data_IF_653694817851
#
_entry.id   IF_653694817851
#
_cell.length_a   1.000
_cell.length_b   1.000
_cell.length_c   1.000
_cell.angle_alpha   90.00
_cell.angle_beta   90.00
_cell.angle_gamma   90.00
#
_symmetry.space_group_name_H-M   'P 1'
#
loop_
_entity.id
_entity.type
_entity.pdbx_description
1 polymer ?
#
# COMPACT_ATOMS: atom_id res chain seq x y z
N UNK A 1 15.26 -47.22 -2.94
CA UNK A 1 14.81 -46.04 -3.00
C UNK A 1 14.10 -46.21 -3.68
N UNK A 2 12.07 -45.79 -3.44
CA UNK A 2 11.24 -45.81 -4.64
C UNK A 2 11.96 -44.73 -6.01
N UNK A 3 11.46 -45.52 -7.10
CA UNK A 3 11.87 -45.14 -8.49
C UNK A 3 11.06 -43.48 -8.77
N UNK A 4 9.99 -43.66 -7.54
CA UNK A 4 8.64 -42.57 -8.19
C UNK A 4 9.16 -40.70 -7.67
N UNK A 5 10.44 -41.27 -6.61
CA UNK A 5 10.32 -40.13 -5.54
C UNK A 5 11.57 -39.05 -6.69
N UNK A 6 12.43 -39.84 -7.29
CA UNK A 6 13.39 -38.62 -8.10
C UNK A 6 12.15 -37.66 -9.42
N UNK A 7 11.62 -38.48 -9.97
CA UNK A 7 10.16 -37.91 -11.02
C UNK A 7 9.43 -36.44 -10.17
N UNK A 8 9.42 -36.90 -9.14
CA UNK A 8 8.47 -36.20 -8.49
C UNK A 8 9.30 -35.02 -7.64
N UNK A 9 10.65 -34.99 -7.31
CA UNK A 9 11.60 -34.11 -6.93
C UNK A 9 11.65 -32.79 -8.15
N UNK A 10 11.63 -33.75 -9.11
CA UNK A 10 12.10 -32.84 -10.55
C UNK A 10 10.64 -32.10 -10.40
N UNK A 11 9.62 -32.88 -10.79
CA UNK A 11 8.79 -31.64 -11.13
C UNK A 11 8.32 -30.41 -9.84
N UNK A 12 8.48 -30.77 -8.58
CA UNK A 12 8.60 -29.95 -7.55
C UNK A 12 9.52 -28.52 -8.08
N UNK A 13 10.83 -28.89 -8.43
CA UNK A 13 11.85 -27.78 -9.05
C UNK A 13 11.56 -26.92 -9.56
N UNK A 14 10.87 -27.73 -11.04
CA UNK A 14 10.34 -27.36 -12.52
C UNK A 14 9.25 -26.25 -12.14
N UNK A 15 8.35 -26.83 -11.54
CA UNK A 15 7.04 -26.12 -10.80
C UNK A 15 7.80 -24.52 -9.83
N UNK A 16 8.52 -24.68 -8.95
CA UNK A 16 9.29 -23.53 -8.14
C UNK A 16 9.86 -22.47 -9.13
N UNK A 17 10.79 -23.00 -9.95
CA UNK A 17 11.71 -22.14 -11.31
C UNK A 17 10.33 -21.94 -12.29
N UNK A 18 9.37 -22.11 -12.77
CA UNK A 18 8.26 -21.97 -13.34
C UNK A 18 7.72 -20.30 -12.93
N UNK A 19 7.34 -21.18 -11.47
CA UNK A 19 6.15 -19.46 -10.61
C UNK A 19 7.17 -18.85 -9.98
N UNK A 20 9.02 -18.64 -10.11
CA UNK A 20 9.55 -17.65 -10.07
C UNK A 20 9.51 -16.93 -11.01
N UNK A 21 9.51 -17.72 -12.46
CA UNK A 21 9.77 -16.67 -13.15
C UNK A 21 8.70 -15.92 -14.24
N UNK A 22 7.11 -16.93 -13.78
CA UNK A 22 5.90 -16.19 -14.32
C UNK A 22 5.95 -15.03 -13.04
N UNK A 23 6.72 -14.96 -11.61
CA UNK A 23 6.04 -13.87 -10.58
C UNK A 23 7.20 -12.49 -11.29
N UNK A 24 8.80 -13.07 -12.04
CA UNK A 24 9.35 -11.83 -12.28
C UNK A 24 9.22 -11.29 -13.64
N UNK A 25 8.03 -12.08 -14.76
CA UNK A 25 7.87 -11.44 -15.69
C UNK A 25 6.42 -10.44 -15.11
N UNK A 26 5.38 -11.01 -14.15
CA UNK A 26 4.46 -9.96 -13.36
C UNK A 26 4.92 -8.94 -13.40
N UNK A 27 5.46 -8.75 -12.48
CA UNK A 27 6.39 -7.62 -11.75
C UNK A 27 6.99 -6.26 -13.09
N UNK A 28 7.91 -7.24 -14.02
CA UNK A 28 8.47 -6.60 -14.79
C UNK A 28 7.10 -5.77 -15.14
N UNK A 29 5.89 -6.35 -16.09
CA UNK A 29 4.40 -6.00 -16.29
C UNK A 29 4.23 -4.46 -16.05
N UNK A 30 4.28 -4.85 -14.60
CA UNK A 30 3.47 -3.36 -13.74
C UNK A 30 4.92 -2.47 -13.58
N UNK A 31 6.06 -3.10 -13.47
CA UNK A 31 6.94 -1.27 -13.67
C UNK A 31 6.97 -1.10 -15.08
N UNK A 32 6.53 -1.34 -15.94
CA UNK A 32 7.22 -0.78 -17.46
C UNK A 32 5.89 -0.52 -17.94
N UNK A 33 4.18 -0.33 -16.99
CA UNK A 33 2.88 -0.62 -17.30
C UNK A 33 2.51 0.83 -17.87
N UNK A 34 2.46 1.51 -18.94
CA UNK A 34 2.17 2.49 -19.62
C UNK A 34 0.50 2.67 -19.42
N UNK A 35 -0.30 3.65 -18.91
CA UNK A 35 -1.46 4.01 -18.61
C UNK A 35 -1.66 4.45 -19.95
N UNK A 36 -3.34 5.09 -20.30
CA UNK A 36 -3.87 5.40 -21.26
C UNK A 36 -3.64 6.59 -20.63
N UNK A 37 -3.47 7.62 -21.92
CA UNK A 37 -3.52 8.92 -21.99
C UNK A 37 -4.40 9.92 -20.94
N UNK A 38 -5.79 9.47 -21.89
CA UNK A 38 -6.70 9.59 -21.47
C UNK A 38 -7.27 9.33 -19.21
N UNK A 39 -6.87 8.25 -19.16
CA UNK A 39 -6.87 7.91 -17.69
C UNK A 39 -5.67 9.37 -16.80
N UNK A 40 -4.76 9.83 -17.74
CA UNK A 40 -3.39 10.53 -17.23
C UNK A 40 -4.24 11.80 -17.01
N UNK A 41 -4.94 12.07 -18.17
CA UNK A 41 -5.59 13.58 -17.85
C UNK A 41 -6.89 13.57 -17.02
N UNK A 42 -7.80 12.75 -16.72
CA UNK A 42 -8.73 12.36 -15.82
C UNK A 42 -7.92 12.63 -14.34
N UNK A 43 -6.55 12.02 -14.52
CA UNK A 43 -5.96 11.84 -12.88
C UNK A 43 -5.40 13.72 -12.58
N UNK A 44 -5.55 14.22 -13.52
CA UNK A 44 -4.90 15.70 -13.53
C UNK A 44 -6.19 15.95 -12.92
N UNK A 45 -6.71 16.27 -13.90
CA UNK A 45 -8.34 16.98 -13.78
C UNK A 45 -9.20 16.81 -12.11
N UNK A 46 -8.70 15.57 -11.29
CA UNK A 46 -8.91 15.26 -9.66
C UNK A 46 -7.98 15.73 -8.54
N UNK A 47 -6.53 16.33 -9.08
CA UNK A 47 -6.06 16.50 -8.36
C UNK A 47 -4.93 18.13 -9.20
N UNK A 48 -6.10 18.96 -9.04
CA UNK A 48 -5.30 20.49 -9.46
C UNK A 48 -3.72 20.68 -8.83
N UNK A 49 -3.14 21.40 -9.31
CA UNK A 49 -2.09 22.21 -9.82
C UNK A 49 -0.53 20.56 -9.06
N UNK A 50 -1.45 20.04 -9.61
CA UNK A 50 -0.37 18.65 -10.25
C UNK A 50 1.10 19.00 -11.37
N UNK A 51 2.27 19.59 -11.05
CA UNK A 51 3.51 20.03 -12.18
C UNK A 51 3.71 18.23 -12.70
N UNK A 52 4.35 18.10 -14.26
CA UNK A 52 4.63 17.16 -15.28
C UNK A 52 5.42 16.27 -14.59
N UNK A 53 6.40 16.73 -13.72
CA UNK A 53 7.48 16.09 -13.17
C UNK A 53 6.21 15.16 -11.92
N UNK A 54 5.84 15.95 -11.38
CA UNK A 54 5.04 15.57 -10.07
C UNK A 54 3.80 14.19 -10.82
N UNK A 55 3.29 14.69 -11.58
CA UNK A 55 2.38 13.69 -12.14
C UNK A 55 3.30 12.19 -12.76
N UNK A 56 4.61 12.26 -13.25
CA UNK A 56 5.41 11.28 -13.36
C UNK A 56 5.67 10.20 -12.09
N UNK A 57 5.55 11.15 -10.93
CA UNK A 57 6.09 10.59 -9.83
C UNK A 57 4.84 9.79 -9.21
N UNK A 58 3.84 10.60 -9.46
CA UNK A 58 2.18 10.15 -9.14
C UNK A 58 2.19 8.25 -9.61
N UNK A 59 2.50 8.17 -10.96
CA UNK A 59 2.13 6.83 -11.44
C UNK A 59 3.37 5.82 -11.69
N UNK A 60 4.53 6.42 -11.30
CA UNK A 60 5.35 5.68 -10.59
C UNK A 60 5.17 4.75 -9.03
N UNK A 61 4.94 5.85 -8.05
CA UNK A 61 4.35 4.92 -7.19
C UNK A 61 2.58 4.41 -7.00
N UNK A 62 1.86 5.12 -7.93
CA UNK A 62 0.82 3.89 -8.27
C UNK A 62 0.88 2.71 -8.96
N UNK A 63 2.37 2.59 -9.64
CA UNK A 63 2.76 1.07 -10.13
C UNK A 63 3.69 0.52 -9.09
N UNK A 64 4.16 1.40 -8.07
CA UNK A 64 4.59 0.44 -6.63
C UNK A 64 3.87 -0.15 -5.67
N UNK A 65 2.34 0.60 -5.65
CA UNK A 65 1.40 0.00 -4.65
C UNK A 65 0.96 -0.97 -5.64
N UNK A 66 0.87 -1.47 -6.92
CA UNK A 66 0.51 -2.01 -7.46
C UNK A 66 1.59 -3.59 -7.37
N UNK A 67 2.73 -3.10 -7.34
CA UNK A 67 3.69 -3.95 -7.16
C UNK A 67 3.98 -4.43 -5.82
N UNK A 68 3.71 -3.67 -4.59
CA UNK A 68 3.52 -4.41 -3.64
C UNK A 68 2.44 -5.28 -3.28
N UNK A 69 1.00 -4.40 -3.67
CA UNK A 69 -0.03 -5.65 -3.83
C UNK A 69 0.04 -7.00 -4.86
N UNK A 70 0.97 -7.14 -5.82
CA UNK A 70 1.43 -8.18 -6.15
C UNK A 70 2.22 -9.25 -5.61
N UNK A 71 3.20 -8.40 -4.58
CA UNK A 71 3.75 -9.01 -3.67
C UNK A 71 3.66 -9.92 -2.24
N UNK A 72 2.35 -9.35 -1.82
CA UNK A 72 1.67 -9.50 -1.29
C UNK A 72 0.89 -11.13 -0.81
N UNK A 73 0.87 -11.10 -2.29
CA UNK A 73 0.25 -12.89 -2.39
C UNK A 73 -1.15 -12.83 -1.92
N UNK A 74 -2.59 -12.46 -2.35
CA UNK A 74 -3.59 -12.64 -1.99
C UNK A 74 -3.65 -11.15 -0.09
N UNK A 75 -3.07 -10.99 0.26
CA UNK A 75 -3.16 -10.43 1.61
C UNK A 75 -3.27 -9.29 1.57
N UNK A 76 -4.41 -8.43 2.26
CA UNK A 76 -4.71 -7.14 1.76
C UNK A 76 -3.36 -6.70 2.23
N UNK A 77 -3.22 -5.04 1.30
CA UNK A 77 -2.20 -3.84 1.23
C UNK A 77 -3.40 -2.65 1.94
N UNK A 78 -3.04 -1.79 2.82
CA UNK A 78 -3.92 -0.86 3.09
C UNK A 78 -3.16 0.18 1.93
N UNK A 79 -4.20 1.53 1.47
CA UNK A 79 -3.43 2.38 0.80
C UNK A 79 -3.13 3.91 1.73
N UNK A 80 -1.32 3.67 1.70
CA UNK A 80 -0.84 4.13 2.39
C UNK A 80 -0.82 6.05 1.88
N UNK A 81 -1.21 6.30 0.54
CA UNK A 81 -1.57 7.65 -0.14
C UNK A 81 -2.67 8.34 -0.67
N UNK A 82 -3.12 9.27 -0.28
CA UNK A 82 -4.23 9.75 -0.61
C UNK A 82 -4.04 9.81 -2.42
N UNK A 83 -3.01 10.54 -3.07
CA UNK A 83 -2.73 10.79 -4.37
C UNK A 83 -3.06 9.47 -4.97
N UNK A 84 -2.01 8.31 -4.86
CA UNK A 84 -2.23 7.40 -5.53
C UNK A 84 -3.41 6.72 -5.38
N UNK A 85 -4.26 6.75 -4.03
CA UNK A 85 -5.95 6.43 -4.24
C UNK A 85 -6.88 6.70 -5.19
N UNK A 86 -6.28 8.01 -5.56
CA UNK A 86 -7.60 8.73 -6.29
C UNK A 86 -7.47 8.43 -7.59
N UNK A 87 -6.13 7.79 -7.73
CA UNK A 87 -5.23 7.69 -9.07
C UNK A 87 -6.07 6.13 -9.25
N UNK A 88 -5.64 5.19 -8.46
CA UNK A 88 -6.61 4.18 -8.59
C UNK A 88 -7.76 3.61 -8.60
N UNK A 89 -8.40 4.27 -7.86
CA UNK A 89 -10.04 5.05 -8.18
C UNK A 89 -10.36 5.00 -9.63
N UNK A 90 -9.79 6.02 -10.12
CA UNK A 90 -9.85 6.76 -11.38
C UNK A 90 -9.60 5.53 -12.49
N UNK A 91 -8.49 3.92 -12.43
CA UNK A 91 -8.36 3.35 -13.40
C UNK A 91 -9.49 2.10 -12.90
N UNK A 92 -10.02 1.97 -11.99
CA UNK A 92 -11.22 1.36 -11.91
C UNK A 92 -12.07 1.41 -13.01
N UNK A 93 -12.27 2.74 -13.36
CA UNK A 93 -13.23 2.89 -14.13
C UNK A 93 -12.98 3.01 -15.64
N UNK A 94 -11.56 2.36 -15.87
CA UNK A 94 -11.10 2.11 -17.22
C UNK A 94 -11.39 0.12 -16.79
N UNK A 95 -12.55 -0.71 -16.67
CA UNK A 95 -13.26 -1.92 -16.31
C UNK A 95 -12.14 -2.51 -17.29
N UNK A 96 -12.33 -2.59 -18.36
CA UNK A 96 -11.10 -3.75 -19.20
C UNK A 96 -10.10 -3.62 -18.85
N UNK A 97 -9.57 -2.32 -19.32
CA UNK A 97 -7.94 -2.33 -19.02
C UNK A 97 -7.53 -2.79 -17.83
N UNK A 98 -8.23 -2.52 -17.12
CA UNK A 98 -8.00 -2.34 -15.02
C UNK A 98 -8.31 -3.88 -15.17
N UNK A 99 -9.13 -4.71 -15.60
CA UNK A 99 -8.92 -6.39 -15.56
C UNK A 99 -7.81 -6.95 -16.35
N UNK A 100 -7.51 -6.58 -17.69
CA UNK A 100 -6.86 -7.17 -18.06
C UNK A 100 -5.03 -6.57 -17.57
N UNK A 101 -5.07 -5.46 -17.07
CA UNK A 101 -3.42 -5.30 -15.76
C UNK A 101 -3.69 -6.07 -14.96
N UNK A 102 -5.13 -6.27 -14.12
CA UNK A 102 -4.85 -7.42 -12.58
C UNK A 102 -4.22 -8.21 -13.30
N UNK A 103 -5.11 -9.29 -14.66
CA UNK A 103 -4.64 -10.36 -14.67
C UNK A 103 -3.10 -11.13 -14.80
N UNK A 104 -2.50 -9.84 -15.73
CA UNK A 104 -1.14 -10.06 -16.14
C UNK A 104 -0.01 -9.50 -15.04
N UNK A 105 -0.63 -8.59 -14.79
CA UNK A 105 0.43 -7.99 -13.75
C UNK A 105 0.08 -8.35 -12.20
N UNK A 106 -0.89 -8.89 -11.46
CA UNK A 106 -1.01 -9.41 -10.13
C UNK A 106 -1.42 -10.68 -10.34
N UNK A 107 -1.95 -10.87 -11.43
CA UNK A 107 -2.21 -12.69 -11.64
C UNK A 107 -3.95 -13.03 -11.34
N UNK A 108 -4.86 -11.77 -10.28
CA UNK A 108 -5.55 -11.88 -9.71
C UNK A 108 -6.36 -10.50 -9.81
N UNK A 109 -7.45 -9.95 -9.84
CA UNK A 109 -8.10 -9.13 -9.56
C UNK A 109 -8.12 -8.49 -8.26
N UNK A 110 -7.76 -7.21 -8.62
CA UNK A 110 -7.48 -6.69 -7.30
C UNK A 110 -8.37 -5.85 -6.99
N UNK A 111 -9.52 -6.31 -6.03
CA UNK A 111 -10.59 -5.29 -5.36
C UNK A 111 -9.75 -3.96 -4.83
N UNK A 112 -10.34 -3.23 -5.02
CA UNK A 112 -10.66 -1.68 -4.01
C UNK A 112 -11.37 -1.65 -2.67
N UNK A 113 -11.16 -1.49 -1.47
CA UNK A 113 -11.76 -1.35 -0.84
C UNK A 113 -11.33 -0.24 0.01
N UNK A 114 -12.28 0.80 0.45
CA UNK A 114 -11.91 1.81 0.85
C UNK A 114 -11.69 1.88 2.19
N UNK A 115 -11.24 2.86 2.78
CA UNK A 115 -10.59 3.19 4.35
C UNK A 115 -11.86 2.79 5.37
N UNK A 116 -13.11 3.56 4.69
CA UNK A 116 -13.99 3.56 5.21
C UNK A 116 -14.87 2.45 5.64
N UNK A 117 -14.53 1.83 5.25
CA UNK A 117 -15.92 0.05 5.23
C UNK A 117 -14.84 -0.89 5.13
N UNK A 118 -13.71 -0.95 5.64
CA UNK A 118 -12.94 -1.92 6.42
C UNK A 118 -13.46 -2.09 8.03
N UNK A 119 -13.32 -3.69 7.80
CA UNK A 119 -14.28 -4.34 8.99
C UNK A 119 -13.62 -4.08 10.75
N UNK A 120 -12.56 -3.63 10.69
CA UNK A 120 -11.58 -3.16 12.22
C UNK A 120 -10.56 -2.09 12.01
N UNK A 121 -10.69 -1.81 12.31
CA UNK A 121 -9.11 -0.88 12.66
C UNK A 121 -7.85 -1.55 12.87
N UNK A 122 -7.64 -2.41 13.39
CA UNK A 122 -6.58 -4.02 13.25
C UNK A 122 -6.48 -4.64 12.01
N UNK A 123 -7.40 -4.51 11.27
CA UNK A 123 -7.27 -4.81 9.93
C UNK A 123 -6.38 -3.87 8.99
N UNK A 124 -7.10 -2.89 8.89
CA UNK A 124 -6.10 -1.58 8.52
C UNK A 124 -4.76 -1.42 8.66
N UNK A 125 -4.71 -1.48 10.41
CA UNK A 125 -3.17 -1.34 10.83
C UNK A 125 -2.26 -2.51 10.01
N UNK A 126 -3.00 -4.00 10.32
CA UNK A 126 -1.89 -5.04 9.41
C UNK A 126 -1.62 -4.71 8.24
N UNK A 127 -2.52 -3.73 7.39
CA UNK A 127 -2.54 -3.66 5.87
C UNK A 127 -1.47 -2.16 6.20
N UNK A 128 -1.46 -1.45 6.36
CA UNK A 128 -0.21 -0.14 6.81
C UNK A 128 0.95 -1.24 6.45
N UNK A 129 1.04 -1.84 7.88
CA UNK A 129 2.18 -2.91 8.47
C UNK A 129 2.86 -3.61 7.41
N UNK A 130 2.16 -4.19 7.09
CA UNK A 130 2.03 -5.25 5.44
C UNK A 130 2.82 -3.67 4.30
N UNK A 131 2.28 -2.35 3.69
CA UNK A 131 2.50 -1.86 2.68
C UNK A 131 3.40 -0.88 3.22
N UNK A 132 3.94 -1.10 4.53
CA UNK A 132 4.77 -0.45 4.67
C UNK A 132 6.59 -1.15 4.68
N UNK A 133 6.24 -2.93 4.87
CA UNK A 133 7.60 -3.84 4.80
C UNK A 133 7.85 -3.89 3.34
N UNK A 134 6.63 -4.25 2.41
CA UNK A 134 6.48 -4.45 1.20
C UNK A 134 7.31 -3.17 0.37
N UNK A 135 7.29 -2.40 0.81
CA UNK A 135 7.65 -1.13 0.04
C UNK A 135 9.31 -0.57 0.41
N UNK A 136 9.24 -0.55 1.95
CA UNK A 136 10.71 -0.84 1.98
C UNK A 136 11.81 -1.83 1.30
N UNK A 137 11.31 -3.18 1.52
CA UNK A 137 11.74 -4.58 0.76
C UNK A 137 12.18 -3.68 -0.64
N UNK A 138 11.09 -3.23 -1.40
CA UNK A 138 11.28 -2.70 -2.66
C UNK A 138 12.64 -1.67 -3.29
N UNK A 139 12.22 -0.72 -1.90
CA UNK A 139 13.35 0.33 -1.98
C UNK A 139 14.85 0.05 -1.28
N UNK A 140 15.34 -1.00 -0.86
CA UNK A 140 16.18 -1.82 -0.02
C UNK A 140 16.08 -0.90 0.91
N UNK A 141 15.77 -0.58 1.56
CA UNK A 141 15.42 0.08 2.98
C UNK A 141 15.02 -0.86 3.82
N UNK A 142 15.72 -1.22 5.31
CA UNK A 142 15.39 -1.92 6.60
C UNK A 142 14.09 -1.15 7.20
N UNK A 143 12.65 -2.35 7.09
CA UNK A 143 11.37 -1.49 7.51
C UNK A 143 11.65 -1.61 9.34
N UNK A 144 12.77 -1.92 9.78
CA UNK A 144 12.71 -1.82 11.40
C UNK A 144 13.36 -0.52 11.77
N UNK A 145 14.47 -0.02 10.83
CA UNK A 145 15.52 1.07 11.10
C UNK A 145 15.69 1.68 9.31
N UNK A 146 14.59 2.56 9.47
CA UNK A 146 14.67 3.10 8.14
C UNK A 146 15.56 4.10 7.94
N UNK A 147 16.42 4.42 7.07
CA UNK A 147 17.12 5.94 6.87
C UNK A 147 16.58 6.37 6.38
N UNK A 148 15.36 5.69 5.01
CA UNK A 148 14.73 7.02 3.83
C UNK A 148 13.19 6.56 4.55
N UNK A 149 12.37 7.17 3.93
CA UNK A 149 11.05 7.08 3.68
C UNK A 149 10.92 6.44 2.48
N UNK A 150 9.89 5.41 2.23
CA UNK A 150 10.03 4.64 0.83
C UNK A 150 9.09 5.60 -0.03
N UNK A 151 8.91 5.65 -1.30
CA UNK A 151 8.53 7.11 -1.99
C UNK A 151 7.02 7.15 -1.75
N UNK A 152 6.66 5.84 -1.90
CA UNK A 152 4.70 5.87 -1.83
C UNK A 152 4.50 5.97 -0.30
N UNK A 153 5.24 5.95 0.71
CA UNK A 153 4.64 7.25 1.66
C UNK A 153 5.14 8.79 1.66
N UNK A 154 5.86 8.68 0.92
CA UNK A 154 5.79 10.28 1.02
C UNK A 154 5.53 11.31 -0.33
N UNK A 155 4.81 10.45 -1.19
CA UNK A 155 4.11 11.33 -2.36
C UNK A 155 3.12 12.16 -2.15
N UNK A 156 2.41 12.00 -1.08
CA UNK A 156 1.39 12.83 -0.51
C UNK A 156 1.88 14.22 -0.50
N UNK A 157 3.07 14.47 0.55
CA UNK A 157 3.57 15.06 1.20
C UNK A 157 4.58 16.17 -0.32
N UNK A 158 5.10 15.53 -1.14
CA UNK A 158 5.22 15.76 -2.10
C UNK A 158 5.17 16.58 -3.21
N UNK A 159 3.70 16.33 -3.21
CA UNK A 159 2.78 17.00 -4.07
C UNK A 159 2.00 17.64 -3.65
N UNK A 160 2.18 17.90 -2.02
CA UNK A 160 1.07 19.21 -1.37
C UNK A 160 -0.16 18.93 -1.33
N UNK A 161 -0.68 17.96 -1.05
CA UNK A 161 -1.76 17.22 -0.97
C UNK A 161 -2.53 17.69 0.26
N UNK A 162 -3.92 18.59 0.22
CA UNK A 162 -4.74 19.04 1.31
C UNK A 162 -4.73 17.99 2.32
N UNK A 163 -5.18 16.86 1.89
CA UNK A 163 -6.16 15.67 2.57
C UNK A 163 -5.09 14.92 2.72
N UNK A 164 -3.90 14.58 2.20
CA UNK A 164 -2.40 14.06 2.25
C UNK A 164 -2.02 13.29 3.16
N UNK A 165 -1.53 11.90 2.84
CA UNK A 165 -1.03 11.29 4.41
C UNK A 165 0.82 12.11 4.47
N UNK A 166 1.08 12.28 6.10
CA UNK A 166 2.25 13.01 6.30
C UNK A 166 2.83 11.84 6.54
N UNK A 167 4.01 11.07 6.44
CA UNK A 167 5.26 10.60 7.67
C UNK A 167 6.13 11.13 8.05
N UNK A 168 6.60 10.40 9.61
CA UNK A 168 7.92 10.91 9.71
C UNK A 168 8.52 9.81 10.05
N UNK A 169 9.98 9.97 10.04
CA UNK A 169 10.74 8.93 10.52
C UNK A 169 10.86 9.16 12.02
N UNK A 170 11.37 9.99 12.83
CA UNK A 170 11.12 10.20 14.39
C UNK A 170 10.44 10.93 14.87
N UNK A 171 9.58 10.23 15.70
CA UNK A 171 8.49 10.81 16.38
C UNK A 171 8.77 11.23 18.00
N UNK A 172 9.80 11.04 18.38
CA UNK A 172 10.32 11.06 19.99
C UNK A 172 10.86 12.85 19.90
N UNK A 173 10.31 13.75 18.55
CA UNK A 173 10.22 15.33 19.63
C UNK A 173 8.93 15.29 19.78
N UNK A 174 7.76 14.76 19.56
CA UNK A 174 6.08 14.95 19.89
C UNK A 174 5.87 14.95 21.00
N UNK A 175 6.93 14.53 22.10
CA UNK A 175 6.79 14.07 23.40
C UNK A 175 6.86 14.94 24.55
N UNK A 176 6.89 15.99 23.89
CA UNK A 176 6.62 17.29 25.21
C UNK A 176 5.81 18.40 24.72
N UNK A 177 4.49 17.93 25.36
CA UNK A 177 3.63 19.19 25.54
C UNK A 177 2.27 19.28 24.72
N UNK A 178 1.34 18.38 25.69
CA UNK A 178 -0.24 19.55 25.09
C UNK A 178 -1.11 18.09 24.30
N UNK A 179 -1.72 17.40 25.02
CA UNK A 179 -2.93 16.55 24.56
C UNK A 179 -3.34 16.98 23.55
N UNK A 180 -4.45 15.77 22.97
CA UNK A 180 -5.45 15.49 22.24
C UNK A 180 -6.23 16.62 21.49
N UNK A 181 -5.41 16.78 20.50
CA UNK A 181 -6.61 17.22 19.44
C UNK A 181 -6.45 16.21 17.68
N UNK A 182 -7.08 15.14 17.13
CA UNK A 182 -7.01 14.94 16.08
C UNK A 182 -6.23 15.59 14.64
N UNK A 183 -5.67 14.35 14.01
CA UNK A 183 -4.63 14.74 12.91
C UNK A 183 -3.25 14.94 12.24
N UNK A 184 -2.68 14.30 11.64
CA UNK A 184 -1.64 15.09 11.17
C UNK A 184 -0.11 14.08 10.99
N UNK A 185 -0.16 13.24 11.51
CA UNK A 185 1.00 12.66 11.37
C UNK A 185 0.81 11.00 11.84
N UNK A 186 1.36 10.26 11.01
CA UNK A 186 2.05 9.02 11.11
C UNK A 186 3.31 8.65 11.07
N UNK A 187 3.61 7.69 12.27
CA UNK A 187 4.92 7.71 12.49
C UNK A 187 5.63 6.17 11.75
N UNK A 188 6.67 6.00 10.85
CA UNK A 188 7.15 5.23 10.16
C UNK A 188 7.43 3.96 11.22
N UNK A 189 8.32 4.29 12.24
CA UNK A 189 9.17 2.97 13.21
C UNK A 189 8.01 2.51 13.97
N UNK A 190 6.42 3.39 14.25
CA UNK A 190 5.32 2.26 14.67
C UNK A 190 4.76 1.48 13.98
N UNK A 191 5.19 1.59 12.79
CA UNK A 191 4.41 1.09 11.64
C UNK A 191 5.80 -0.24 11.12
N UNK A 192 6.76 0.01 11.98
CA UNK A 192 7.91 -1.13 11.03
C UNK A 192 8.03 -1.85 12.91
N UNK A 193 7.54 -1.65 13.87
CA UNK A 193 7.77 -2.52 15.18
C UNK A 193 6.89 -3.58 14.81
N UNK A 194 7.07 -5.06 15.55
CA UNK A 194 6.35 -5.81 14.76
C UNK A 194 6.40 -6.45 16.41
N UNK A 195 6.28 -5.81 17.21
CA UNK A 195 5.39 -5.75 18.31
C UNK A 195 4.08 -5.81 18.72
N UNK A 196 3.44 -7.10 18.51
CA UNK A 196 1.28 -7.08 18.83
C UNK A 196 1.46 -6.30 20.13
N UNK A 197 1.22 -5.02 20.05
CA UNK A 197 0.62 -3.81 20.85
C UNK A 197 -0.62 -4.51 21.14
N UNK A 198 -1.48 -5.10 21.81
CA UNK A 198 -2.42 -5.34 22.12
C UNK A 198 -2.71 -4.52 23.43
N UNK A 199 -3.47 -3.11 23.78
CA UNK A 199 -3.29 -2.66 24.49
C UNK A 199 -5.16 -2.51 24.40
N UNK A 200 -5.67 -3.52 25.68
CA UNK A 200 -7.09 -3.19 25.86
C UNK A 200 -6.73 -2.02 26.72
N UNK A 201 -8.07 -1.90 27.06
CA UNK A 201 -8.51 -0.54 28.21
C UNK A 201 -8.64 1.27 28.03
N UNK A 202 -9.16 1.87 27.65
CA UNK A 202 -10.45 2.03 28.87
C UNK A 202 -11.60 2.83 27.47
N UNK A 203 -12.40 2.63 27.99
CA UNK A 203 -13.22 2.66 29.30
C UNK A 203 -14.27 4.28 29.20
N UNK A 204 -14.86 4.51 28.78
CA UNK A 204 -15.67 4.97 28.85
C UNK A 204 -17.33 5.48 27.39
N UNK A 205 -18.64 4.53 28.45
CA UNK A 205 -19.65 4.74 27.85
C UNK A 205 -20.77 5.65 28.92
N UNK A 206 -21.01 6.87 28.72
CA UNK A 206 -21.51 7.74 29.55
C UNK A 206 -22.89 7.74 29.08
N UNK A 207 -23.76 6.92 29.19
CA UNK A 207 -25.04 7.16 28.90
C UNK A 207 -25.66 8.08 29.79
N UNK A 208 -25.93 9.04 29.32
CA UNK A 208 -26.94 10.22 30.17
C UNK A 208 -28.30 9.52 30.31
N UNK A 209 -29.12 8.66 30.86
CA UNK A 209 -30.34 8.93 30.63
C UNK A 209 -30.43 9.76 31.96
N UNK A 210 -31.60 11.16 31.07
CA UNK A 210 -32.04 12.07 31.86
C UNK A 210 -33.52 11.78 31.23
N UNK A 211 -34.44 10.98 32.48
CA UNK A 211 -35.65 11.28 32.83
C UNK A 211 -36.18 12.55 33.37
N UNK A 212 -37.04 13.24 33.19
CA UNK A 212 -38.45 13.73 33.53
C UNK A 212 -39.03 14.55 32.17
#
# INVERSE_FOLDING_TARGET
MNSYIVPIIILLIFAYFWRKEQKRKRLKYIENYKFNPVFIRRVKEKIPDISKKNTTKLFDALRDYFYICSQAQGRMVAMPSESVDIAWHEFLLFTKEYQTFCNRGIGRFLHHTPTEVMQSKTSAQEGIKRAWRLACIKEGIDPQNPQKLPPLFVIDKLLNIKNGFTYTLNCKSKASGTSSSSCGGYCATDIGCSSGCGSDSDGWFSSSDSDS
#
